data_IF_473795169585
#
_entry.id   IF_473795169585
#
_cell.length_a   1.000
_cell.length_b   1.000
_cell.length_c   1.000
_cell.angle_alpha   90.00
_cell.angle_beta   90.00
_cell.angle_gamma   90.00
#
_symmetry.space_group_name_H-M   'P 1'
#
loop_
_entity.id
_entity.type
_entity.pdbx_description
1 polymer ?
#
# COMPACT_ATOMS: atom_id res chain seq x y z
N UNK A 1 -2.93 -4.72 14.78
CA UNK A 1 -3.08 -6.15 14.65
C UNK A 1 -2.35 -6.86 14.85
N UNK A 2 -0.80 -6.66 14.98
CA UNK A 2 0.34 -7.69 15.26
C UNK A 2 0.02 -8.00 17.22
N UNK A 3 -0.36 -7.33 17.57
CA UNK A 3 -0.97 -7.66 19.52
C UNK A 3 -1.81 -8.37 19.17
N UNK A 4 -3.21 -8.68 18.63
CA UNK A 4 -4.00 -9.43 18.20
C UNK A 4 -3.70 -10.65 17.94
N UNK A 5 -2.75 -10.98 16.65
CA UNK A 5 -1.99 -11.86 16.60
C UNK A 5 -1.65 -13.00 17.25
N UNK A 6 -0.32 -12.16 17.94
CA UNK A 6 0.13 -12.22 18.83
C UNK A 6 -0.82 -13.46 20.21
N UNK A 7 -1.58 -12.62 20.35
CA UNK A 7 -2.47 -13.18 21.55
C UNK A 7 -3.85 -13.90 21.15
N UNK A 8 -4.03 -14.61 19.68
CA UNK A 8 -5.40 -15.11 19.51
C UNK A 8 -5.08 -16.13 18.29
N UNK A 9 -3.99 -15.51 17.50
CA UNK A 9 -3.80 -16.46 16.14
C UNK A 9 -3.32 -17.70 16.46
N UNK A 10 -4.11 -18.62 16.34
CA UNK A 10 -3.37 -20.07 15.80
C UNK A 10 -1.78 -20.01 15.63
N UNK A 11 -1.47 -21.12 16.26
CA UNK A 11 0.22 -21.65 15.57
C UNK A 11 0.39 -21.96 14.02
N UNK A 12 0.95 -21.34 13.34
CA UNK A 12 0.97 -21.67 11.74
C UNK A 12 -0.08 -20.41 10.38
N UNK A 13 -0.72 -19.44 11.58
CA UNK A 13 -1.38 -18.41 10.92
C UNK A 13 -0.90 -17.60 10.21
N UNK A 14 -1.23 -17.41 9.05
CA UNK A 14 -1.12 -16.11 7.85
C UNK A 14 -1.81 -15.36 7.70
N UNK A 15 -1.58 -14.16 8.02
CA UNK A 15 -2.16 -12.81 7.89
C UNK A 15 -1.86 -12.06 7.44
N UNK A 16 -2.98 -11.28 6.87
CA UNK A 16 -2.71 -9.63 5.53
C UNK A 16 -2.38 -8.52 6.90
N UNK A 17 -1.58 -7.50 6.80
CA UNK A 17 -2.18 -6.44 7.78
C UNK A 17 -2.05 -5.74 7.16
N UNK A 18 -3.23 -5.77 6.11
CA UNK A 18 -3.59 -4.09 5.05
C UNK A 18 -4.58 -4.03 5.06
N UNK A 19 -5.01 -2.45 4.98
CA UNK A 19 -5.72 -1.32 5.28
C UNK A 19 -6.43 -1.41 3.95
N UNK A 20 -6.01 -0.94 2.99
CA UNK A 20 -6.45 -0.66 1.83
C UNK A 20 -5.86 -1.80 0.84
N UNK A 21 -7.22 -2.51 0.10
CA UNK A 21 -6.94 -3.37 -0.64
C UNK A 21 -6.73 -2.87 -2.26
N UNK A 22 -5.73 -2.89 -2.71
CA UNK A 22 -5.63 -2.61 -4.06
C UNK A 22 -5.41 -1.21 -4.45
N UNK A 23 -4.42 -0.12 -3.83
CA UNK A 23 -4.35 1.59 -4.32
C UNK A 23 -3.91 1.38 -6.08
N UNK A 24 -4.58 1.62 -6.98
CA UNK A 24 -3.96 1.63 -8.25
C UNK A 24 -2.20 2.66 -8.44
N UNK A 25 -1.77 2.41 -8.84
CA UNK A 25 -0.24 3.13 -8.44
C UNK A 25 -0.19 4.40 -9.05
N UNK A 26 -1.36 4.88 -10.39
CA UNK A 26 -1.10 5.62 -10.84
C UNK A 26 -2.06 6.90 -9.92
N UNK A 27 -2.94 6.15 -8.82
CA UNK A 27 -3.35 7.31 -8.13
C UNK A 27 -2.59 7.97 -7.19
N UNK A 28 -1.63 6.88 -6.27
CA UNK A 28 -0.57 7.58 -6.13
C UNK A 28 0.35 8.63 -5.97
N UNK A 29 0.88 8.10 -7.49
CA UNK A 29 1.70 8.58 -8.21
C UNK A 29 1.28 10.45 -8.46
N UNK A 30 -0.20 10.56 -8.54
CA UNK A 30 -1.31 11.85 -9.17
C UNK A 30 -1.18 12.26 -7.91
N UNK A 31 -1.53 11.64 -6.97
CA UNK A 31 -1.78 12.37 -5.41
C UNK A 31 -0.42 12.96 -4.88
N UNK A 32 0.63 12.28 -5.23
CA UNK A 32 2.46 13.26 -4.62
C UNK A 32 2.29 14.27 -5.68
N UNK A 33 2.16 13.84 -7.07
CA UNK A 33 2.67 15.04 -7.91
C UNK A 33 1.66 16.17 -7.82
N UNK A 34 0.63 15.79 -7.58
CA UNK A 34 -0.29 17.07 -7.11
C UNK A 34 0.67 18.09 -6.00
N UNK A 35 0.77 17.13 -5.26
CA UNK A 35 0.98 18.04 -3.60
C UNK A 35 2.89 18.45 -3.85
N UNK A 36 3.41 18.21 -4.78
CA UNK A 36 4.54 18.55 -5.02
C UNK A 36 4.88 19.53 -6.69
N UNK A 37 3.76 20.08 -6.71
CA UNK A 37 3.09 20.51 -8.02
C UNK A 37 4.45 20.06 -9.49
N UNK A 38 4.15 18.97 -9.68
CA UNK A 38 4.66 18.53 -10.81
C UNK A 38 4.27 17.24 -11.47
N UNK A 39 4.55 17.27 -12.86
CA UNK A 39 3.74 16.44 -13.72
C UNK A 39 4.01 15.06 -13.26
N UNK A 40 3.01 13.98 -13.57
CA UNK A 40 3.07 12.39 -13.17
C UNK A 40 3.18 11.98 -14.69
N UNK A 41 4.37 10.69 -15.03
CA UNK A 41 4.61 10.60 -15.83
C UNK A 41 4.82 8.99 -16.51
N UNK A 42 4.18 8.58 -17.28
CA UNK A 42 4.14 7.07 -17.80
C UNK A 42 5.83 6.39 -17.88
N UNK A 43 5.97 5.47 -17.44
CA UNK A 43 7.29 4.82 -17.69
C UNK A 43 7.64 3.83 -18.22
N UNK A 44 7.93 3.23 -19.06
CA UNK A 44 8.00 2.24 -20.06
C UNK A 44 8.38 1.23 -19.52
N UNK A 45 8.11 -0.35 -19.78
CA UNK A 45 8.72 -1.17 -18.82
C UNK A 45 10.29 -1.60 -19.40
N UNK A 46 11.00 -1.21 -20.41
CA UNK A 46 11.82 -1.44 -21.02
C UNK A 46 13.05 -0.62 -20.23
N UNK A 47 12.15 0.59 -19.92
CA UNK A 47 13.25 1.88 -18.69
C UNK A 47 13.05 1.47 -16.98
N UNK A 48 12.16 0.12 -16.76
CA UNK A 48 12.08 0.42 -15.55
C UNK A 48 13.04 -0.29 -14.36
N UNK A 49 14.18 -0.67 -15.11
CA UNK A 49 15.61 -0.84 -14.25
C UNK A 49 16.16 0.25 -14.22
N UNK A 50 16.42 1.11 -14.83
CA UNK A 50 17.04 2.29 -14.75
C UNK A 50 16.06 3.45 -14.12
N UNK A 51 14.96 3.41 -14.08
CA UNK A 51 14.20 4.16 -13.58
C UNK A 51 13.83 3.60 -11.17
N UNK A 52 13.65 2.75 -11.67
CA UNK A 52 13.40 1.74 -10.20
C UNK A 52 14.46 1.02 -9.73
N UNK A 53 15.61 0.24 -10.54
CA UNK A 53 16.68 -0.28 -10.16
C UNK A 53 16.42 -1.17 -9.32
N UNK A 54 16.22 -1.62 -7.70
CA UNK A 54 16.10 -3.08 -7.46
C UNK A 54 14.34 -3.29 -7.39
N UNK A 55 13.87 -2.21 -7.29
CA UNK A 55 12.92 -2.48 -6.88
C UNK A 55 11.68 -2.86 -8.63
N UNK A 56 12.46 -2.71 -9.69
CA UNK A 56 12.30 -2.59 -10.93
C UNK A 56 11.56 -3.97 -10.89
N UNK A 57 11.53 -5.09 -10.49
CA UNK A 57 10.64 -6.89 -10.27
C UNK A 57 9.51 -6.34 -10.18
N UNK A 58 9.24 -5.57 -8.92
CA UNK A 58 8.41 -5.57 -7.96
C UNK A 58 7.07 -4.21 -8.57
N UNK A 59 7.55 -3.20 -8.84
CA UNK A 59 6.88 -1.95 -9.17
C UNK A 59 5.62 -2.35 -10.12
N UNK A 60 5.54 -3.30 -10.90
CA UNK A 60 4.55 -3.26 -12.25
C UNK A 60 3.96 -4.31 -11.83
N UNK A 61 4.22 -5.05 -10.04
CA UNK A 61 3.53 -6.33 -9.84
C UNK A 61 1.85 -5.48 -9.46
N UNK A 62 0.71 -6.65 -9.98
CA UNK A 62 -0.66 -6.17 -9.77
C UNK A 62 -0.57 -7.57 -8.63
N UNK A 63 -0.56 -6.65 -7.40
CA UNK A 63 -0.78 -7.93 -6.37
C UNK A 63 -2.02 -7.38 -5.23
N UNK A 64 -3.10 -7.30 -5.71
CA UNK A 64 -3.96 -6.76 -4.60
C UNK A 64 -4.04 -7.57 -3.42
N UNK A 65 -3.98 -7.23 -1.97
CA UNK A 65 -4.03 -8.13 -0.98
C UNK A 65 -5.06 -7.67 -0.21
N UNK A 66 -5.83 -8.63 0.33
CA UNK A 66 -7.34 -8.77 1.04
C UNK A 66 -6.93 -9.17 2.80
N UNK A 67 -7.50 -8.27 3.50
CA UNK A 67 -7.17 -8.65 4.82
C UNK A 67 -8.60 -9.32 5.30
N UNK A 68 -9.41 -9.88 4.81
CA UNK A 68 -10.67 -10.69 4.68
C UNK A 68 -10.83 -11.27 6.01
N UNK A 69 -9.91 -12.44 6.11
CA UNK A 69 -9.20 -13.37 6.77
C UNK A 69 -9.04 -12.88 8.27
N UNK A 70 -7.87 -11.62 8.14
CA UNK A 70 -7.29 -11.32 9.20
C UNK A 70 -8.32 -11.02 10.06
N UNK A 71 -9.50 -10.08 9.37
CA UNK A 71 -10.34 -9.46 10.17
C UNK A 71 -11.21 -10.12 10.75
N UNK A 72 -11.89 -11.39 10.07
CA UNK A 72 -12.46 -12.29 10.56
C UNK A 72 -12.34 -13.42 11.95
N UNK A 73 -11.32 -13.30 11.66
CA UNK A 73 -10.53 -14.38 12.63
C UNK A 73 -9.63 -13.39 13.69
N UNK A 74 -9.24 -12.45 13.35
CA UNK A 74 -8.61 -11.56 14.59
C UNK A 74 -9.96 -10.55 15.86
N UNK A 75 -11.10 -10.35 14.57
CA UNK A 75 -12.07 -8.93 14.93
C UNK A 75 -11.25 -7.65 15.13
N UNK A 76 -10.05 -8.11 14.14
CA UNK A 76 -9.48 -6.93 13.87
C UNK A 76 -9.81 -5.70 12.98
N UNK A 77 -10.05 -4.51 13.06
CA UNK A 77 -10.47 -3.59 11.98
C UNK A 77 -9.30 -2.35 11.66
N UNK A 78 -8.81 -1.70 10.65
CA UNK A 78 -8.18 -0.87 10.64
C UNK A 78 -8.32 0.37 11.05
N UNK A 79 -7.77 1.33 11.41
CA UNK A 79 -8.09 2.05 12.49
C UNK A 79 -7.76 3.97 11.82
N UNK A 80 -6.85 3.90 10.91
CA UNK A 80 -5.53 4.97 10.51
C UNK A 80 -6.97 5.01 8.87
N UNK A 81 -6.50 6.03 8.36
CA UNK A 81 -6.86 6.40 6.97
C UNK A 81 -6.29 5.98 6.39
N UNK A 82 -6.77 5.39 5.00
CA UNK A 82 -6.54 4.74 3.68
C UNK A 82 -5.34 5.49 2.80
N UNK A 83 -4.31 5.27 2.51
CA UNK A 83 -3.45 5.91 1.63
C UNK A 83 -3.71 7.20 1.44
N UNK A 84 -4.57 6.85 0.19
CA UNK A 84 -4.54 8.62 -0.38
C UNK A 84 -5.58 9.97 0.39
N UNK A 85 -5.85 9.17 1.18
CA UNK A 85 -6.27 10.23 2.19
C UNK A 85 -5.49 10.25 3.16
N UNK A 86 -4.36 9.72 3.71
CA UNK A 86 -3.23 10.11 4.47
C UNK A 86 -2.19 10.75 3.63
N UNK A 87 -2.06 10.67 2.37
CA UNK A 87 -0.93 11.67 1.53
C UNK A 87 -1.93 13.18 1.41
N UNK A 88 -3.37 13.06 1.62
CA UNK A 88 -3.81 14.19 1.72
C UNK A 88 -3.87 15.30 2.58
N UNK A 89 -3.59 14.86 3.69
CA UNK A 89 -3.15 15.48 4.77
C UNK A 89 -2.12 16.26 4.70
N UNK A 90 -0.92 15.88 3.49
CA UNK A 90 0.14 17.14 3.48
C UNK A 90 1.01 16.93 4.42
N UNK A 91 1.23 16.20 5.28
CA UNK A 91 2.57 15.75 6.32
C UNK A 91 3.57 15.39 5.77
N UNK A 92 3.29 14.74 4.37
CA UNK A 92 4.45 14.00 3.95
C UNK A 92 5.35 15.22 2.52
N UNK A 93 4.72 17.05 2.52
CA UNK A 93 5.23 17.46 1.49
C UNK A 93 5.74 18.81 1.92
N UNK A 94 5.79 18.62 3.14
CA UNK A 94 6.12 20.07 4.00
C UNK A 94 7.50 19.91 4.30
#
# INVERSE_FOLDING_TARGET
MYRLALEQAPAGSRLHAVGDEGVPFLEIAEAIGRHLDVPVAAVPSDQAQDRFGFLAAIVPLDNPTSSERTRRLLDWQPAHPGLLADLDLGHYFA
#
